data_IF_310035602357
#
_entry.id   IF_310035602357
#
_cell.length_a   1.000
_cell.length_b   1.000
_cell.length_c   1.000
_cell.angle_alpha   90.00
_cell.angle_beta   90.00
_cell.angle_gamma   90.00
#
_symmetry.space_group_name_H-M   'P 1'
#
loop_
_entity.id
_entity.type
_entity.pdbx_description
1 polymer ?
#
# COMPACT_ATOMS: atom_id res chain seq x y z
N UNK A 1 -1.44 -12.38 25.94
CA UNK A 1 -2.63 -12.19 25.30
C UNK A 1 -2.91 -13.56 24.62
N UNK A 2 -3.87 -14.15 24.44
CA UNK A 2 -4.12 -15.45 23.54
C UNK A 2 -4.79 -15.85 22.61
N UNK A 3 -4.20 -15.58 21.26
CA UNK A 3 -4.73 -15.48 19.69
C UNK A 3 -5.11 -17.27 19.43
N UNK A 4 -6.64 -17.57 19.11
CA UNK A 4 -6.72 -18.95 18.76
C UNK A 4 -5.70 -18.86 17.35
N UNK A 5 -5.70 -19.98 17.11
CA UNK A 5 -4.97 -20.38 16.12
C UNK A 5 -6.10 -20.96 14.96
N UNK A 6 -5.61 -21.53 13.56
CA UNK A 6 -5.93 -22.02 12.76
C UNK A 6 -6.93 -23.51 13.39
N UNK A 7 -6.55 -24.23 14.43
CA UNK A 7 -6.69 -25.38 15.32
C UNK A 7 -6.66 -25.11 16.73
N UNK A 8 -7.74 -24.67 17.63
CA UNK A 8 -7.79 -24.70 19.03
C UNK A 8 -8.58 -25.77 19.52
N UNK A 9 -7.84 -26.53 20.50
CA UNK A 9 -8.86 -27.32 21.20
C UNK A 9 -9.25 -26.97 22.36
N UNK A 10 -10.51 -26.18 22.40
CA UNK A 10 -11.42 -25.57 23.22
C UNK A 10 -11.17 -24.17 23.81
N UNK A 11 -12.63 -23.78 24.59
CA UNK A 11 -11.66 -22.63 25.07
C UNK A 11 -10.74 -22.34 25.85
N UNK A 12 -9.72 -21.14 26.55
CA UNK A 12 -9.16 -20.94 27.82
C UNK A 12 -10.14 -19.99 28.31
N UNK A 13 -9.74 -19.50 29.63
CA UNK A 13 -10.02 -19.16 30.50
C UNK A 13 -9.37 -17.95 30.97
N UNK A 14 -10.04 -17.00 31.03
CA UNK A 14 -9.40 -15.75 31.37
C UNK A 14 -10.43 -14.45 30.40
N UNK A 15 -10.29 -13.18 30.51
CA UNK A 15 -10.73 -11.63 30.38
C UNK A 15 -11.07 -11.97 28.63
N UNK A 16 -12.06 -11.83 28.26
CA UNK A 16 -12.56 -11.66 26.90
C UNK A 16 -11.75 -10.24 26.44
N UNK A 17 -11.70 -10.15 25.06
CA UNK A 17 -11.15 -8.60 24.84
C UNK A 17 -10.91 -8.56 22.69
N UNK A 18 -10.22 -7.48 22.51
CA UNK A 18 -9.79 -7.17 21.30
C UNK A 18 -8.35 -7.24 21.37
N UNK A 19 -7.75 -7.74 19.94
CA UNK A 19 -6.53 -7.03 19.89
C UNK A 19 -6.47 -5.56 19.34
N UNK A 20 -5.79 -4.83 19.85
CA UNK A 20 -5.59 -3.17 19.62
C UNK A 20 -5.32 -2.85 18.30
N UNK A 21 -4.55 -4.08 17.53
CA UNK A 21 -3.52 -3.49 16.46
C UNK A 21 -5.09 -4.25 15.06
N UNK A 22 -5.08 -5.44 15.24
CA UNK A 22 -5.94 -5.98 14.42
C UNK A 22 -7.35 -6.30 14.70
N UNK A 23 -7.99 -5.87 15.54
CA UNK A 23 -9.44 -5.81 16.51
C UNK A 23 -9.85 -7.19 16.37
N UNK A 24 -8.75 -8.44 16.45
CA UNK A 24 -9.62 -9.67 16.58
C UNK A 24 -9.88 -10.18 17.34
N UNK A 25 -10.91 -10.74 18.13
CA UNK A 25 -11.13 -11.49 19.40
C UNK A 25 -10.12 -12.17 19.83
N UNK A 26 -9.85 -11.97 21.41
CA UNK A 26 -9.05 -12.45 22.22
C UNK A 26 -9.08 -12.68 23.59
N UNK A 27 -8.03 -13.61 24.16
CA UNK A 27 -8.56 -13.88 25.35
C UNK A 27 -7.12 -13.54 26.58
N UNK A 28 -7.38 -12.44 27.60
CA UNK A 28 -6.07 -12.49 28.24
C UNK A 28 -6.26 -12.91 29.45
N UNK A 29 -4.88 -14.06 29.39
CA UNK A 29 -4.72 -15.03 30.22
C UNK A 29 -3.51 -15.05 31.35
N UNK A 30 -3.91 -15.33 32.51
CA UNK A 30 -2.76 -15.29 33.44
C UNK A 30 -1.78 -15.66 32.96
N UNK A 31 -0.15 -15.30 33.71
CA UNK A 31 0.70 -16.04 32.71
C UNK A 31 1.12 -17.45 33.16
N UNK A 32 0.98 -17.96 34.21
CA UNK A 32 0.87 -19.12 34.84
C UNK A 32 -0.11 -20.38 33.87
N UNK A 33 -1.37 -19.66 32.81
CA UNK A 33 -1.63 -20.57 32.23
C UNK A 33 -1.12 -20.11 30.84
N UNK A 34 -0.37 -19.71 30.35
CA UNK A 34 0.72 -20.23 28.96
C UNK A 34 1.32 -21.08 28.63
N UNK A 35 1.70 -22.06 29.24
CA UNK A 35 1.53 -23.28 29.10
C UNK A 35 0.49 -24.42 28.43
N UNK A 36 -0.59 -23.78 29.53
CA UNK A 36 -2.13 -24.59 29.06
C UNK A 36 -2.74 -24.09 27.81
N UNK A 37 -2.53 -22.22 27.56
CA UNK A 37 -2.93 -22.42 26.24
C UNK A 37 -2.10 -23.00 24.94
N UNK A 38 -0.48 -22.74 25.26
CA UNK A 38 0.07 -23.22 23.86
C UNK A 38 -0.01 -24.58 23.70
N UNK A 39 -0.41 -25.18 24.59
CA UNK A 39 -1.08 -27.12 24.35
C UNK A 39 -2.22 -26.97 24.05
N UNK A 40 -3.34 -25.94 23.74
CA UNK A 40 -4.32 -26.20 23.32
C UNK A 40 -4.44 -25.45 22.01
N UNK A 41 -3.36 -25.50 21.45
CA UNK A 41 -3.08 -24.93 20.15
C UNK A 41 -2.97 -22.70 19.96
N UNK A 42 -3.34 -22.27 21.05
CA UNK A 42 -3.34 -20.54 20.76
C UNK A 42 -2.11 -20.02 21.15
N UNK A 43 -1.74 -19.34 20.42
CA UNK A 43 -0.69 -18.31 20.42
C UNK A 43 -0.69 -17.43 21.44
N UNK A 44 -0.07 -17.13 22.42
CA UNK A 44 0.38 -16.44 23.80
C UNK A 44 1.66 -15.36 23.30
N UNK A 45 1.20 -14.28 23.34
CA UNK A 45 1.92 -12.88 23.02
C UNK A 45 1.87 -12.33 24.43
N UNK A 46 2.60 -11.52 24.68
CA UNK A 46 3.24 -10.98 25.80
C UNK A 46 2.60 -9.65 26.00
N UNK A 47 2.44 -8.78 26.61
CA UNK A 47 2.17 -7.51 27.07
C UNK A 47 2.50 -6.40 26.11
N UNK A 48 4.18 -6.48 26.15
CA UNK A 48 5.33 -5.14 25.50
C UNK A 48 5.06 -5.41 23.87
N UNK A 49 4.92 -6.88 23.35
CA UNK A 49 4.92 -6.97 22.31
C UNK A 49 3.51 -6.89 21.25
N UNK A 50 2.60 -7.14 22.42
CA UNK A 50 1.07 -6.70 22.01
C UNK A 50 1.15 -4.66 22.04
N UNK A 51 1.94 -4.17 22.93
CA UNK A 51 1.97 -2.66 22.71
C UNK A 51 3.02 -2.15 21.48
N UNK A 52 3.66 -2.76 21.48
CA UNK A 52 4.86 -2.72 20.36
C UNK A 52 4.35 -3.02 19.12
N UNK A 53 3.14 -4.11 18.39
CA UNK A 53 2.70 -4.45 17.70
C UNK A 53 1.62 -3.22 17.26
N UNK A 54 1.20 -2.93 18.10
CA UNK A 54 0.02 -1.68 18.26
C UNK A 54 0.39 -0.04 17.20
N UNK A 55 1.60 -0.12 18.38
CA UNK A 55 2.06 1.22 17.86
C UNK A 55 2.82 1.14 16.48
N UNK A 56 3.07 -0.06 16.19
CA UNK A 56 3.87 -0.52 14.78
C UNK A 56 2.68 0.24 13.76
N UNK A 57 1.77 -0.50 14.29
CA UNK A 57 0.49 0.17 13.16
C UNK A 57 -0.02 0.82 12.78
N UNK A 58 -0.57 2.06 14.19
CA UNK A 58 -0.78 3.25 14.37
C UNK A 58 0.26 4.25 13.32
N UNK A 59 1.46 3.96 13.66
CA UNK A 59 3.18 4.84 13.06
C UNK A 59 2.94 4.31 11.59
N UNK A 60 2.84 3.29 11.01
CA UNK A 60 2.47 2.60 9.84
C UNK A 60 1.07 3.52 8.81
N UNK A 61 0.14 3.27 9.50
CA UNK A 61 -1.20 4.02 9.53
C UNK A 61 -0.82 5.88 9.08
N UNK A 62 0.11 5.99 10.12
CA UNK A 62 -0.30 7.84 9.94
C UNK A 62 1.47 8.26 9.54
N UNK A 63 2.13 7.34 9.16
CA UNK A 63 3.55 7.87 8.39
C UNK A 63 3.47 8.84 6.91
N UNK A 64 2.52 9.27 6.08
CA UNK A 64 2.75 10.15 5.31
C UNK A 64 2.80 11.48 5.98
N UNK A 65 1.52 11.40 7.28
CA UNK A 65 1.34 12.40 7.95
C UNK A 65 2.62 12.89 9.01
N UNK A 66 2.96 12.22 9.75
CA UNK A 66 4.34 11.91 10.12
C UNK A 66 5.93 12.37 9.57
N UNK A 67 5.37 11.69 8.43
CA UNK A 67 6.67 12.26 7.81
C UNK A 67 6.71 14.09 7.12
N UNK A 68 7.53 14.81 7.51
CA UNK A 68 7.78 16.20 7.56
C UNK A 68 8.25 16.83 6.83
N UNK A 69 8.52 18.46 6.63
CA UNK A 69 9.55 19.17 5.76
C UNK A 69 11.32 18.74 6.22
N UNK A 70 11.03 18.62 7.55
CA UNK A 70 12.86 18.10 8.76
C UNK A 70 13.39 16.91 7.92
N UNK A 71 12.55 15.90 7.65
CA UNK A 71 12.68 14.38 7.69
C UNK A 71 13.44 14.05 6.41
N UNK A 72 13.37 15.05 5.16
CA UNK A 72 13.56 15.06 4.05
C UNK A 72 15.32 15.08 4.05
N UNK A 73 15.70 16.39 5.14
CA UNK A 73 17.46 16.66 5.32
C UNK A 73 17.50 15.58 5.72
N UNK A 74 17.02 14.01 6.69
CA UNK A 74 17.75 13.38 7.36
C UNK A 74 17.45 12.23 6.12
N UNK A 75 16.96 12.20 5.14
CA UNK A 75 16.93 11.28 3.34
C UNK A 75 18.31 11.71 2.71
N UNK A 76 18.11 12.99 2.64
CA UNK A 76 19.01 13.61 1.69
C UNK A 76 20.85 13.11 2.45
N UNK A 77 20.66 13.50 4.18
CA UNK A 77 22.05 13.38 4.11
C UNK A 77 22.66 11.65 4.01
N UNK A 78 21.48 10.63 3.64
CA UNK A 78 21.90 9.65 3.97
C UNK A 78 21.94 9.05 2.22
N UNK A 79 21.55 9.78 1.49
CA UNK A 79 21.91 9.75 0.36
C UNK A 79 23.27 10.53 0.19
N UNK A 80 23.47 11.47 0.60
CA UNK A 80 24.76 12.06 0.24
C UNK A 80 25.93 11.44 1.21
N UNK A 81 25.74 10.09 2.20
CA UNK A 81 26.83 9.60 2.46
C UNK A 81 26.92 8.53 1.69
N UNK A 82 26.16 8.00 0.47
CA UNK A 82 26.01 6.85 -0.02
C UNK A 82 26.73 7.45 -1.15
N UNK A 83 25.93 8.68 -2.09
CA UNK A 83 26.42 8.62 -3.49
C UNK A 83 26.31 10.34 -3.37
N UNK A 84 27.02 10.55 -3.29
CA UNK A 84 27.55 12.66 -3.03
C UNK A 84 26.54 13.24 -4.37
N UNK A 85 27.01 12.59 -5.27
CA UNK A 85 27.16 13.67 -6.41
C UNK A 85 25.54 13.44 -7.24
N UNK A 86 24.82 12.43 -6.81
CA UNK A 86 23.40 11.68 -6.76
C UNK A 86 22.51 12.99 -5.97
N UNK A 87 23.13 12.94 -4.73
CA UNK A 87 22.76 14.00 -3.51
C UNK A 87 22.43 15.38 -4.17
N UNK A 88 23.62 16.02 -4.57
CA UNK A 88 23.86 17.29 -5.69
C UNK A 88 23.09 17.14 -6.78
N UNK A 89 22.78 16.15 -7.10
CA UNK A 89 21.86 16.32 -8.91
C UNK A 89 20.65 16.84 -8.61
N UNK A 90 20.07 15.75 -6.93
CA UNK A 90 18.97 15.61 -6.65
C UNK A 90 18.30 17.50 -5.86
N UNK A 91 19.15 17.71 -5.33
CA UNK A 91 19.24 18.66 -5.02
C UNK A 91 18.99 20.05 -6.01
N UNK A 92 19.79 19.95 -6.93
CA UNK A 92 19.38 21.05 -8.12
C UNK A 92 18.04 20.65 -9.11
N UNK A 93 17.59 19.34 -9.26
CA UNK A 93 16.27 19.17 -9.79
C UNK A 93 15.31 18.96 -8.99
N UNK A 94 15.19 19.18 -7.91
CA UNK A 94 13.68 19.33 -6.94
C UNK A 94 14.16 20.40 -5.69
N UNK A 95 13.14 21.13 -5.54
CA UNK A 95 13.47 21.34 -3.86
C UNK A 95 12.20 20.40 -2.65
N UNK A 96 12.85 20.51 -1.64
CA UNK A 96 12.12 20.18 -0.28
C UNK A 96 10.30 20.34 -0.91
N UNK A 97 9.64 20.92 -1.22
CA UNK A 97 8.53 21.53 -0.64
C UNK A 97 8.11 20.09 -2.06
N UNK A 98 8.95 20.00 -2.93
CA UNK A 98 8.47 19.16 -4.34
C UNK A 98 8.62 17.46 -3.63
N UNK A 99 9.81 17.38 -3.09
CA UNK A 99 10.34 15.47 -2.32
C UNK A 99 9.18 15.50 -1.45
N UNK A 100 8.90 16.73 -0.76
CA UNK A 100 7.91 16.45 0.49
C UNK A 100 6.63 15.58 0.23
N UNK A 101 6.33 16.34 -0.96
CA UNK A 101 5.09 15.83 -2.05
C UNK A 101 5.17 14.12 -2.71
N UNK A 102 6.26 14.30 -2.85
CA UNK A 102 6.48 12.72 -3.54
C UNK A 102 6.72 11.74 -2.82
N UNK A 103 7.45 12.04 -1.62
CA UNK A 103 7.88 11.21 -0.39
C UNK A 103 6.43 10.80 0.04
N UNK A 104 5.35 11.58 0.38
CA UNK A 104 4.15 11.52 0.79
C UNK A 104 3.19 10.66 0.43
N UNK A 105 3.54 11.02 -1.25
CA UNK A 105 2.69 10.11 -1.87
C UNK A 105 3.15 8.75 -2.31
N UNK A 106 4.45 8.71 -2.37
CA UNK A 106 4.61 7.11 -2.40
C UNK A 106 4.49 6.16 -0.57
N UNK A 107 4.53 7.11 0.34
CA UNK A 107 4.52 6.80 1.82
C UNK A 107 2.71 6.39 2.38
N UNK A 108 1.93 7.22 1.32
CA UNK A 108 0.31 6.90 1.32
C UNK A 108 -0.21 5.84 0.96
N UNK A 109 0.72 5.04 0.10
CA UNK A 109 0.60 3.78 -0.51
C UNK A 109 1.23 2.52 0.30
N UNK A 110 2.11 2.92 1.26
CA UNK A 110 2.91 1.92 1.71
C UNK A 110 4.46 1.52 0.95
N UNK A 111 5.22 2.77 -0.09
CA UNK A 111 6.23 2.38 -0.69
C UNK A 111 7.00 2.51 0.38
N UNK A 112 8.33 1.92 0.81
CA UNK A 112 9.59 2.21 1.49
C UNK A 112 10.56 3.05 0.85
N UNK A 113 11.09 3.92 1.88
CA UNK A 113 11.93 5.04 1.07
C UNK A 113 13.27 4.60 1.16
N UNK A 114 13.25 3.61 1.58
CA UNK A 114 14.61 2.77 2.24
C UNK A 114 15.88 2.86 0.96
N UNK A 115 15.19 2.31 -0.06
CA UNK A 115 16.29 2.45 -1.57
C UNK A 115 16.31 4.07 -1.87
N UNK A 116 16.84 4.97 -1.11
CA UNK A 116 16.76 6.10 -1.67
C UNK A 116 17.85 6.22 -2.83
N UNK A 117 18.90 5.69 -3.29
CA UNK A 117 19.65 6.04 -4.26
C UNK A 117 18.64 5.34 -5.47
N UNK A 118 18.12 4.25 -5.53
CA UNK A 118 17.12 4.33 -6.67
C UNK A 118 15.91 4.97 -6.93
N UNK A 119 15.05 5.86 -5.92
CA UNK A 119 14.41 6.66 -5.62
C UNK A 119 14.74 8.33 -6.36
N UNK A 120 16.23 8.42 -5.75
CA UNK A 120 16.80 9.76 -6.28
C UNK A 120 17.01 9.85 -7.57
N UNK A 121 17.81 8.16 -7.93
CA UNK A 121 18.26 8.63 -9.53
C UNK A 121 17.25 8.39 -10.61
N UNK A 122 15.91 7.96 -10.20
CA UNK A 122 14.79 8.45 -10.84
C UNK A 122 13.83 9.64 -10.94
N UNK A 123 14.13 10.16 -9.75
CA UNK A 123 13.46 11.30 -9.49
C UNK A 123 14.27 12.58 -9.96
N UNK A 124 15.80 12.40 -10.51
CA UNK A 124 16.12 13.47 -11.08
C UNK A 124 16.48 13.16 -12.74
N UNK A 125 16.07 11.88 -12.94
CA UNK A 125 15.91 11.75 -14.37
C UNK A 125 14.28 12.44 -14.89
N UNK A 126 13.28 11.77 -13.86
CA UNK A 126 11.84 11.93 -14.77
C UNK A 126 11.73 12.97 -14.39
N UNK A 127 12.18 14.26 -13.29
CA UNK A 127 12.39 15.76 -13.10
C UNK A 127 12.46 16.32 -14.19
N UNK A 128 12.96 16.20 -15.26
CA UNK A 128 13.57 16.75 -16.73
C UNK A 128 11.92 17.06 -17.62
N UNK A 129 11.21 15.80 -17.31
CA UNK A 129 10.18 15.70 -17.95
C UNK A 129 8.91 16.24 -17.01
N UNK A 130 8.87 16.42 -16.19
CA UNK A 130 7.78 17.09 -15.61
C UNK A 130 7.81 17.17 -13.50
N UNK A 131 7.19 17.65 -13.33
CA UNK A 131 7.39 18.39 -11.92
C UNK A 131 5.63 17.60 -11.16
N UNK A 132 5.16 17.09 -11.40
CA UNK A 132 4.41 16.52 -10.92
C UNK A 132 4.63 15.36 -9.93
N UNK A 133 3.95 15.30 -8.47
CA UNK A 133 4.94 15.11 -7.54
C UNK A 133 3.91 13.62 -8.01
N UNK A 134 3.25 13.26 -8.59
CA UNK A 134 2.08 11.68 -8.78
C UNK A 134 2.66 10.89 -9.97
N UNK A 135 3.09 11.71 -10.83
CA UNK A 135 4.03 11.12 -12.06
C UNK A 135 4.85 10.84 -11.74
N UNK A 136 5.96 11.82 -10.94
CA UNK A 136 6.89 11.10 -10.30
C UNK A 136 7.19 10.20 -9.52
N UNK A 137 5.98 9.75 -8.63
CA UNK A 137 5.88 8.58 -7.76
C UNK A 137 5.28 7.71 -8.73
N UNK A 138 5.02 7.39 -9.65
CA UNK A 138 4.55 6.86 -10.84
C UNK A 138 5.66 6.09 -11.47
N UNK A 139 6.77 6.97 -11.06
CA UNK A 139 8.29 6.52 -11.94
C UNK A 139 9.17 5.74 -11.05
N UNK A 140 9.09 6.60 -9.60
CA UNK A 140 9.68 6.22 -8.60
C UNK A 140 9.21 4.40 -8.12
N UNK A 141 7.80 4.03 -8.27
CA UNK A 141 7.33 2.62 -7.78
C UNK A 141 7.62 1.71 -8.89
N UNK A 142 7.26 2.14 -10.46
CA UNK A 142 8.16 1.48 -11.43
C UNK A 142 9.63 0.68 -11.27
N UNK A 143 10.25 1.72 -10.91
CA UNK A 143 12.09 1.66 -10.62
C UNK A 143 11.87 0.64 -9.31
N UNK A 144 10.78 0.52 -8.16
CA UNK A 144 11.05 -0.36 -6.84
C UNK A 144 9.81 -0.99 -7.42
N UNK A 145 9.62 -2.12 -8.22
CA UNK A 145 8.08 -3.17 -8.91
C UNK A 145 8.73 -4.13 -8.11
N UNK A 146 9.95 -4.59 -7.92
CA UNK A 146 10.00 -6.30 -7.33
C UNK A 146 9.82 -5.79 -5.74
N UNK A 147 10.31 -5.00 -5.13
CA UNK A 147 9.80 -4.36 -4.04
C UNK A 147 8.48 -4.61 -3.64
N UNK A 148 7.35 -3.52 -4.00
CA UNK A 148 6.59 -3.59 -4.22
C UNK A 148 5.47 -4.85 -4.05
N UNK A 149 5.71 -5.44 -5.45
CA UNK A 149 4.89 -6.99 -5.49
C UNK A 149 5.54 -8.02 -5.00
N UNK A 150 6.72 -7.97 -4.79
CA UNK A 150 6.89 -9.39 -3.21
C UNK A 150 6.50 -9.83 -2.28
N UNK A 151 5.77 -8.81 -1.73
CA UNK A 151 5.05 -9.20 -0.22
C UNK A 151 3.56 -9.95 -0.87
N UNK A 152 2.75 -9.95 -2.08
CA UNK A 152 1.93 -10.14 -2.74
C UNK A 152 2.06 -11.33 -3.54
N UNK A 153 3.37 -11.95 -4.02
CA UNK A 153 4.09 -13.22 -4.64
C UNK A 153 3.80 -14.16 -3.91
N UNK A 154 3.27 -15.24 -4.19
CA UNK A 154 3.36 -16.87 -3.25
C UNK A 154 4.05 -17.72 -4.68
N UNK A 155 5.07 -18.63 -4.35
CA UNK A 155 5.65 -19.77 -5.14
C UNK A 155 5.56 -18.88 -7.09
N UNK A 156 6.03 -17.83 -6.96
CA UNK A 156 5.99 -16.73 -8.18
C UNK A 156 5.29 -16.85 -9.41
N UNK A 157 3.93 -16.62 -8.37
CA UNK A 157 2.36 -16.13 -9.00
C UNK A 157 1.94 -14.99 -8.16
N UNK A 158 1.31 -14.42 -9.05
CA UNK A 158 0.74 -12.96 -8.14
C UNK A 158 -0.75 -13.04 -8.43
N UNK A 159 -1.55 -13.22 -7.86
CA UNK A 159 -2.83 -13.33 -7.63
C UNK A 159 -3.95 -12.21 -7.50
N UNK A 160 -4.49 -11.91 -8.70
CA UNK A 160 -5.32 -10.12 -9.10
C UNK A 160 -6.78 -10.25 -8.95
N UNK A 161 -7.10 -9.44 -9.04
CA UNK A 161 -8.67 -8.78 -9.73
C UNK A 161 -7.95 -7.89 -10.92
N UNK A 162 -8.82 -7.71 -11.58
CA UNK A 162 -8.31 -6.62 -12.93
C UNK A 162 -9.63 -5.51 -13.09
N UNK A 163 -9.95 -4.73 -14.04
CA UNK A 163 -10.88 -4.06 -14.09
C UNK A 163 -12.19 -4.59 -15.87
N UNK A 164 -13.22 -4.72 -15.87
CA UNK A 164 -13.45 -5.68 -16.25
C UNK A 164 -13.50 -4.30 -17.86
N UNK A 165 -13.79 -4.51 -19.14
CA UNK A 165 -13.42 -3.82 -20.14
C UNK A 165 -13.96 -2.94 -20.61
N UNK A 166 -15.36 -2.81 -20.11
CA UNK A 166 -15.98 -1.58 -20.34
C UNK A 166 -15.59 -0.39 -19.60
N UNK A 167 -15.40 -0.60 -18.10
CA UNK A 167 -15.04 -0.29 -16.80
C UNK A 167 -13.96 0.40 -17.62
N UNK A 168 -12.89 -0.30 -17.47
CA UNK A 168 -11.62 0.26 -18.20
C UNK A 168 -11.50 1.43 -19.31
N UNK A 169 -12.65 1.20 -20.18
CA UNK A 169 -12.05 2.36 -21.23
C UNK A 169 -13.55 3.31 -21.00
N UNK A 170 -14.31 3.03 -19.84
CA UNK A 170 -15.02 4.14 -19.71
C UNK A 170 -14.00 5.23 -18.96
N UNK A 171 -13.12 4.78 -18.29
CA UNK A 171 -12.26 5.23 -16.66
C UNK A 171 -11.08 5.93 -17.81
N UNK A 172 -10.99 5.31 -18.59
CA UNK A 172 -9.62 5.61 -19.57
C UNK A 172 -10.31 6.88 -20.65
N UNK A 173 -11.09 7.23 -21.04
CA UNK A 173 -12.08 7.96 -21.22
C UNK A 173 -11.57 9.38 -20.89
N UNK A 174 -12.56 9.48 -19.32
CA UNK A 174 -12.36 10.42 -18.18
C UNK A 174 -11.16 11.01 -17.93
N UNK A 175 -10.24 9.78 -17.69
CA UNK A 175 -8.71 10.39 -17.29
C UNK A 175 -8.04 11.25 -18.44
N UNK A 176 -8.67 10.62 -19.97
CA UNK A 176 -7.91 11.82 -21.09
C UNK A 176 -8.96 13.07 -21.38
N UNK A 177 -10.14 12.89 -20.98
CA UNK A 177 -10.78 14.08 -21.13
C UNK A 177 -10.60 15.02 -20.18
N UNK A 178 -10.12 14.78 -19.40
CA UNK A 178 -9.60 15.58 -18.13
C UNK A 178 -8.31 16.55 -17.78
N UNK A 179 -7.62 15.31 -18.91
CA UNK A 179 -6.18 15.77 -18.97
C UNK A 179 -5.91 16.86 -20.30
N UNK A 180 -7.03 16.61 -21.50
CA UNK A 180 -7.24 17.88 -22.59
C UNK A 180 -7.72 19.14 -22.30
N UNK A 181 -8.52 18.74 -20.79
CA UNK A 181 -9.39 19.93 -20.35
C UNK A 181 -8.08 21.26 -19.47
N UNK A 182 -7.39 20.39 -19.34
CA UNK A 182 -6.04 21.43 -18.36
C UNK A 182 -4.98 20.53 -17.83
N UNK A 183 -4.53 21.15 -17.04
CA UNK A 183 -3.65 20.36 -15.98
C UNK A 183 -4.22 19.72 -15.21
N UNK A 184 -4.91 18.25 -14.68
CA UNK A 184 -5.66 17.87 -13.88
C UNK A 184 -4.78 16.78 -12.89
N UNK A 185 -4.18 16.58 -11.55
CA UNK A 185 -3.88 15.67 -11.30
C UNK A 185 -4.55 14.24 -11.20
N UNK A 186 -3.68 13.01 -11.99
CA UNK A 186 -4.36 11.97 -12.06
C UNK A 186 -5.39 11.23 -11.16
N UNK A 187 -4.56 11.12 -9.63
CA UNK A 187 -5.52 10.78 -8.20
C UNK A 187 -6.32 12.20 -8.26
N UNK A 188 -6.70 12.99 -8.83
CA UNK A 188 -7.82 14.08 -8.40
C UNK A 188 -9.13 14.28 -9.37
N UNK A 189 -8.81 13.60 -10.71
CA UNK A 189 -10.19 13.64 -11.69
C UNK A 189 -11.30 13.16 -11.18
N UNK A 190 -12.12 14.32 -11.96
CA UNK A 190 -13.72 14.01 -11.08
C UNK A 190 -14.42 13.23 -11.61
N UNK A 191 -14.74 11.74 -10.92
CA UNK A 191 -15.71 10.78 -11.24
C UNK A 191 -16.83 10.85 -11.16
N UNK A 192 -18.15 10.18 -11.88
CA UNK A 192 -19.52 10.58 -11.59
C UNK A 192 -20.18 9.73 -10.25
N UNK A 193 -21.34 10.23 -9.89
CA UNK A 193 -21.71 9.92 -8.76
C UNK A 193 -22.23 8.44 -8.81
N UNK A 194 -22.65 7.63 -9.91
CA UNK A 194 -22.65 6.83 -10.15
C UNK A 194 -21.59 5.65 -10.17
N UNK A 195 -20.72 5.78 -10.98
CA UNK A 195 -19.32 5.03 -10.17
C UNK A 195 -18.82 5.09 -9.37
N UNK A 196 -19.15 6.27 -8.53
CA UNK A 196 -18.39 6.15 -6.97
C UNK A 196 -18.71 5.50 -6.24
N UNK A 197 -20.27 5.78 -6.06
CA UNK A 197 -21.52 3.95 -5.55
C UNK A 197 -21.13 2.54 -5.93
N UNK A 198 -20.92 2.67 -7.62
CA UNK A 198 -20.29 1.10 -7.64
C UNK A 198 -19.18 1.13 -6.92
N UNK A 199 -18.06 2.02 -6.75
CA UNK A 199 -17.01 1.48 -6.41
C UNK A 199 -17.06 1.40 -5.19
N UNK A 200 -18.01 1.63 -4.00
CA UNK A 200 -18.05 2.07 -2.56
C UNK A 200 -18.76 0.41 -2.98
N UNK A 201 -19.54 -0.32 -3.47
CA UNK A 201 -19.95 -1.38 -3.35
C UNK A 201 -19.04 -2.70 -3.86
N UNK A 202 -17.81 -2.18 -4.92
CA UNK A 202 -17.38 -3.23 -5.39
C UNK A 202 -16.13 -3.31 -4.67
N UNK A 203 -15.61 -2.39 -4.70
CA UNK A 203 -14.31 -2.85 -3.74
C UNK A 203 -14.06 -3.59 -2.66
N UNK A 204 -15.11 -3.29 -1.91
CA UNK A 204 -14.95 -4.33 -0.30
C UNK A 204 -15.78 -5.61 -1.06
N UNK A 205 -16.01 -6.25 -1.48
CA UNK A 205 -16.24 -7.15 -2.28
C UNK A 205 -14.99 -8.19 -2.65
N UNK A 206 -14.81 -7.35 -3.70
CA UNK A 206 -13.25 -7.90 -4.53
C UNK A 206 -12.65 -8.30 -2.53
N UNK A 207 -12.22 -7.73 -2.54
CA UNK A 207 -11.41 -7.54 -0.96
C UNK A 207 -11.53 -8.83 -0.47
N UNK A 208 -13.01 -8.91 0.44
CA UNK A 208 -13.52 -9.75 0.75
C UNK A 208 -13.00 -11.73 0.23
N UNK A 209 -13.58 -11.31 -1.34
CA UNK A 209 -13.45 -12.44 -2.24
C UNK A 209 -12.18 -12.72 -2.05
N UNK A 210 -10.92 -11.90 -1.86
CA UNK A 210 -9.72 -12.59 -2.22
C UNK A 210 -9.05 -12.97 -0.61
N UNK A 211 -9.31 -12.59 0.37
CA UNK A 211 -9.14 -12.92 1.72
C UNK A 211 -10.25 -14.27 1.91
N UNK A 212 -10.93 -14.31 1.84
CA UNK A 212 -11.73 -15.97 1.78
C UNK A 212 -11.03 -17.15 1.04
N UNK A 213 -10.45 -16.55 0.10
CA UNK A 213 -9.37 -17.25 -0.77
C UNK A 213 -7.96 -17.55 -0.61
N UNK A 214 -7.95 -16.88 1.26
CA UNK A 214 -6.47 -17.18 1.41
C UNK A 214 -5.54 -15.96 0.72
N UNK A 215 -5.83 -14.96 -0.29
CA UNK A 215 -5.07 -14.30 -1.13
C UNK A 215 -4.65 -12.98 -0.37
N UNK A 216 -3.86 -12.21 -0.64
CA UNK A 216 -3.78 -11.05 -0.64
C UNK A 216 -4.96 -10.40 -1.35
N UNK A 217 -5.42 -9.28 -1.04
CA UNK A 217 -5.92 -8.12 -1.89
C UNK A 217 -5.31 -7.46 -2.80
N UNK A 218 -5.49 -7.72 -4.25
CA UNK A 218 -4.89 -6.67 -5.25
C UNK A 218 -5.57 -6.54 -6.24
N UNK A 219 -5.75 -5.03 -6.63
CA UNK A 219 -6.58 -5.03 -7.67
C UNK A 219 -5.55 -4.16 -8.76
N UNK A 220 -5.59 -4.81 -9.93
CA UNK A 220 -4.04 -4.85 -11.29
C UNK A 220 -5.40 -3.65 -11.98
N UNK A 221 -4.39 -2.48 -12.79
CA UNK A 221 -4.96 -1.72 -13.48
C UNK A 221 -4.19 -0.92 -14.25
N UNK A 222 -4.74 -0.38 -15.27
CA UNK A 222 -4.02 0.50 -16.10
C UNK A 222 -3.01 1.52 -15.65
N UNK A 223 -1.42 2.30 -15.84
CA UNK A 223 -0.73 2.71 -15.19
C UNK A 223 -1.28 3.92 -14.99
N UNK A 224 -2.37 4.47 -15.94
CA UNK A 224 -2.94 6.19 -15.60
C UNK A 224 -3.74 6.20 -15.26
N UNK A 225 -4.86 5.09 -14.58
CA UNK A 225 -5.89 4.62 -13.82
C UNK A 225 -5.38 4.59 -12.60
N UNK A 226 -4.31 4.17 -12.40
CA UNK A 226 -3.63 3.48 -10.75
C UNK A 226 -4.19 4.99 -9.72
N UNK A 227 -3.63 5.88 -9.62
CA UNK A 227 -3.55 7.02 -9.11
C UNK A 227 -4.59 7.18 -8.54
N UNK A 228 -6.29 7.47 -9.45
CA UNK A 228 -7.89 7.64 -9.41
C UNK A 228 -8.18 6.59 -8.06
N UNK A 229 -7.67 5.13 -8.83
CA UNK A 229 -8.11 3.98 -8.30
C UNK A 229 -7.33 3.59 -6.83
N UNK A 230 -6.44 3.95 -6.30
CA UNK A 230 -5.68 3.83 -5.43
C UNK A 230 -6.17 4.60 -4.37
N UNK A 231 -6.68 5.94 -4.82
CA UNK A 231 -7.06 6.82 -3.44
C UNK A 231 -8.42 6.07 -3.29
N UNK A 232 -9.44 5.94 -4.11
CA UNK A 232 -10.86 5.30 -4.29
C UNK A 232 -10.60 3.78 -3.10
N UNK A 233 -9.80 2.67 -3.36
CA UNK A 233 -9.41 1.72 -2.93
C UNK A 233 -9.07 2.04 -1.45
N UNK A 234 -8.40 3.17 -0.76
CA UNK A 234 -7.96 3.60 0.41
C UNK A 234 -9.52 4.06 0.84
N UNK A 235 -9.88 4.67 0.30
CA UNK A 235 -11.08 5.10 0.80
C UNK A 235 -12.67 4.01 1.24
N UNK A 236 -12.44 2.91 0.46
CA UNK A 236 -13.52 2.17 0.28
C UNK A 236 -13.14 1.06 1.00
N UNK A 237 -12.37 0.72 0.62
CA UNK A 237 -11.97 -0.77 0.62
C UNK A 237 -10.13 -0.74 1.35
N UNK A 238 -10.14 -0.22 2.74
CA UNK A 238 -8.66 -0.13 3.35
C UNK A 238 -8.25 -1.89 3.25
N UNK A 239 -7.26 -1.49 2.89
CA UNK A 239 -6.37 -3.03 2.33
C UNK A 239 -6.58 -3.23 1.12
N UNK A 240 -6.71 -2.96 0.22
CA UNK A 240 -7.13 -3.41 -1.09
C UNK A 240 -5.75 -2.52 -1.75
N UNK A 241 -5.12 -3.16 -2.29
CA UNK A 241 -3.79 -2.85 -2.65
C UNK A 241 -3.90 -2.51 -4.12
N UNK A 242 -3.87 -1.18 -4.91
CA UNK A 242 -3.45 -1.34 -6.28
C UNK A 242 -2.19 -1.02 -6.64
N UNK A 243 -2.43 -1.95 -8.19
CA UNK A 243 -1.07 -2.39 -8.92
C UNK A 243 -1.08 -1.51 -10.47
N UNK A 244 -0.03 -1.49 -10.74
CA UNK A 244 -0.65 -1.02 -12.10
C UNK A 244 0.25 -1.85 -13.14
N UNK A 245 -0.16 -2.19 -14.46
CA UNK A 245 -0.12 -3.64 -15.36
C UNK A 245 2.15 -3.61 -15.22
N UNK A 246 2.58 -2.71 -15.41
CA UNK A 246 4.02 -1.80 -15.37
C UNK A 246 4.28 -2.10 -13.75
N UNK A 247 3.69 -2.30 -13.17
CA UNK A 247 4.71 -2.35 -11.80
C UNK A 247 4.26 -3.96 -11.17
N UNK A 248 4.45 -4.64 -12.27
CA UNK A 248 4.34 -6.68 -12.71
C UNK A 248 5.72 -6.90 -13.00
N UNK A 249 6.67 -7.47 -12.23
CA UNK A 249 7.79 -8.18 -12.88
C UNK A 249 6.96 -9.41 -14.36
N UNK A 250 7.32 -9.80 -15.52
CA UNK A 250 7.32 -10.19 -16.49
C UNK A 250 7.78 -11.93 -16.07
N UNK A 251 8.64 -11.86 -15.07
CA UNK A 251 9.03 -12.96 -14.74
C UNK A 251 7.41 -13.87 -13.68
N UNK A 252 6.89 -13.08 -13.25
CA UNK A 252 5.39 -13.61 -12.97
C UNK A 252 4.61 -13.87 -13.58
N UNK A 253 3.71 -15.34 -13.05
CA UNK A 253 2.47 -16.15 -13.43
C UNK A 253 1.48 -15.02 -13.12
N UNK A 254 0.82 -14.26 -13.82
CA UNK A 254 -0.35 -13.67 -13.55
C UNK A 254 -2.03 -14.92 -13.46
N UNK A 255 -2.38 -14.87 -11.89
CA UNK A 255 -3.64 -15.17 -11.49
C UNK A 255 -4.85 -14.54 -11.66
N UNK A 256 -5.96 -14.65 -12.84
CA UNK A 256 -6.51 -13.45 -12.44
C UNK A 256 -7.80 -14.13 -11.87
N UNK A 257 -8.06 -13.84 -10.70
CA UNK A 257 -9.95 -14.42 -10.14
C UNK A 257 -11.11 -13.69 -10.37
N UNK A 258 -10.89 -12.70 -10.77
CA UNK A 258 -12.26 -11.85 -11.48
C UNK A 258 -12.10 -10.72 -11.49
N UNK A 259 -12.99 -9.78 -12.08
CA UNK A 259 -12.78 -8.15 -12.46
C UNK A 259 -14.02 -7.35 -11.75
N UNK A 260 -13.56 -6.16 -11.76
CA UNK A 260 -14.46 -5.34 -10.82
C UNK A 260 -15.19 -4.61 -11.81
N UNK A 261 -16.07 -5.11 -11.66
CA UNK A 261 -17.62 -4.19 -12.45
C UNK A 261 -18.16 -3.18 -12.43
#
# INVERSE_FOLDING_TARGET
>A
MALPSSETYGEIDGVQGNDPAYGMPVTWIQAAQKAKALNMGYQVIDSASVIATHVNKIVRSYIPDLFNYDDITQLHNRLSSTAPRLAEDLSAALNYSQLLKVYRALLTEGVSLRDIVTIATVLVASSTVTKDHILLAADVRLALRRSITHPFVRKQELTVYTLNNELENLLTNVVNQAQQGGKVMLDSVPVDPNMLNQFQSTMPQVKEQMKAAGKDPVLLVPPQLRPLLARYARLFAPGLHVLSYNEVPDELELKIMGALM
#
